data_IF_958260302738
#
_entry.id   IF_958260302738
#
_cell.length_a   1.000
_cell.length_b   1.000
_cell.length_c   1.000
_cell.angle_alpha   90.00
_cell.angle_beta   90.00
_cell.angle_gamma   90.00
#
_symmetry.space_group_name_H-M   'P 1'
#
loop_
_entity.id
_entity.type
_entity.pdbx_description
1 polymer ?
#
# COMPACT_ATOMS: atom_id res chain seq x y z
N UNK A 1 -7.63 -13.36 16.53
CA UNK A 1 -6.58 -12.68 15.97
C UNK A 1 -5.72 -11.79 16.11
N UNK A 2 -4.54 -12.17 17.15
CA UNK A 2 -3.92 -11.09 17.73
C UNK A 2 -2.74 -10.78 16.77
N UNK A 3 -2.62 -9.56 16.86
CA UNK A 3 -1.13 -8.97 16.26
C UNK A 3 0.17 -8.63 16.85
N UNK A 4 1.05 -8.89 16.58
CA UNK A 4 2.19 -8.76 17.29
C UNK A 4 3.04 -7.51 16.03
N UNK A 5 3.13 -6.45 16.60
CA UNK A 5 3.54 -5.09 15.85
C UNK A 5 5.96 -5.68 16.77
N UNK A 6 6.33 -6.20 15.99
CA UNK A 6 7.85 -5.86 16.78
C UNK A 6 8.62 -5.04 15.54
N UNK A 7 9.02 -3.89 15.80
CA UNK A 7 10.28 -3.26 15.43
C UNK A 7 11.23 -4.36 14.72
N UNK A 8 12.19 -4.13 13.69
CA UNK A 8 12.96 -4.63 13.76
C UNK A 8 13.62 -3.45 12.95
N UNK A 9 14.95 -3.47 13.37
CA UNK A 9 16.40 -2.30 13.13
C UNK A 9 17.35 -3.14 12.00
N UNK A 10 17.26 -3.14 11.12
CA UNK A 10 18.50 -3.17 10.15
C UNK A 10 18.92 -1.56 9.76
N UNK A 11 20.65 -1.38 9.74
CA UNK A 11 21.10 -0.16 9.47
C UNK A 11 20.68 1.01 9.88
N UNK A 12 20.06 1.23 11.19
CA UNK A 12 19.31 2.05 11.81
C UNK A 12 18.03 2.68 11.44
N UNK A 13 17.58 2.04 10.61
CA UNK A 13 15.84 1.80 10.11
C UNK A 13 15.52 1.02 10.87
N UNK A 14 14.35 1.97 11.52
CA UNK A 14 12.85 0.40 11.72
C UNK A 14 11.69 0.39 11.13
N UNK A 15 11.40 -0.87 10.83
CA UNK A 15 10.36 -1.34 10.41
C UNK A 15 9.44 -1.66 11.08
N UNK A 16 8.44 -1.38 10.49
CA UNK A 16 6.82 -2.25 11.81
C UNK A 16 6.28 -3.43 10.82
N UNK A 17 7.01 -4.61 11.58
CA UNK A 17 6.62 -5.84 11.32
C UNK A 17 5.09 -6.53 11.88
N UNK A 18 4.19 -6.57 11.48
CA UNK A 18 2.85 -7.77 11.32
C UNK A 18 3.72 -8.79 10.76
N UNK A 19 3.42 -9.68 12.33
CA UNK A 19 3.28 -11.55 12.41
C UNK A 19 2.20 -11.58 12.06
N UNK A 20 1.95 -12.81 10.92
CA UNK A 20 0.50 -13.49 11.01
C UNK A 20 0.83 -14.54 12.01
N UNK A 21 -0.31 -15.44 11.95
CA UNK A 21 -0.74 -16.78 12.98
C UNK A 21 -0.07 -17.87 12.06
N UNK A 22 0.29 -17.65 10.78
CA UNK A 22 0.21 -18.47 9.58
C UNK A 22 1.84 -18.69 9.50
N UNK A 23 3.10 -17.24 9.95
CA UNK A 23 4.20 -17.15 9.99
C UNK A 23 4.59 -15.93 8.58
N UNK A 24 3.50 -15.58 7.89
CA UNK A 24 3.82 -14.84 7.37
C UNK A 24 3.80 -13.17 8.14
N UNK A 25 5.63 -12.65 7.59
CA UNK A 25 5.37 -11.36 7.74
C UNK A 25 5.32 -9.96 7.02
N UNK A 26 4.91 -9.20 7.24
CA UNK A 26 4.08 -7.89 6.35
C UNK A 26 5.05 -7.06 7.38
N UNK A 27 5.68 -6.09 6.05
CA UNK A 27 6.01 -4.73 6.16
C UNK A 27 5.11 -3.91 6.57
N UNK A 28 4.60 -3.24 7.36
CA UNK A 28 3.98 -1.64 7.04
C UNK A 28 4.69 -0.58 6.48
N UNK A 29 4.27 0.29 5.37
CA UNK A 29 4.56 0.99 5.01
C UNK A 29 4.37 2.51 6.09
N UNK A 30 5.52 2.85 6.39
CA UNK A 30 6.03 3.74 7.79
C UNK A 30 5.73 5.51 6.73
N UNK A 31 4.40 5.88 7.21
CA UNK A 31 4.29 6.96 6.69
C UNK A 31 4.77 8.38 7.11
N UNK A 32 5.34 8.43 8.34
CA UNK A 32 5.64 9.11 8.98
C UNK A 32 6.97 9.06 8.95
N UNK A 33 7.79 8.25 8.80
CA UNK A 33 8.90 7.71 8.62
C UNK A 33 9.68 7.32 7.12
N UNK A 34 10.19 8.32 6.31
CA UNK A 34 10.00 7.97 4.79
C UNK A 34 11.39 7.65 4.65
N UNK A 35 12.22 6.69 3.97
CA UNK A 35 12.98 6.37 3.53
C UNK A 35 14.32 7.30 3.31
N UNK A 36 15.37 7.75 4.04
CA UNK A 36 16.24 9.12 3.65
C UNK A 36 17.24 8.46 2.66
N UNK A 37 17.53 7.18 2.09
CA UNK A 37 18.33 6.95 0.73
C UNK A 37 17.05 7.17 -0.28
N UNK A 38 15.79 6.81 -0.18
CA UNK A 38 14.89 6.87 -1.16
C UNK A 38 14.84 8.56 -1.01
N UNK A 39 14.32 9.42 0.17
CA UNK A 39 13.71 10.72 -0.27
C UNK A 39 15.70 11.63 -0.75
N UNK A 40 16.44 11.16 -0.61
CA UNK A 40 17.91 12.06 -0.80
C UNK A 40 18.28 11.45 -2.48
N UNK A 41 17.55 10.20 -3.26
CA UNK A 41 17.88 10.12 -4.70
C UNK A 41 16.56 10.80 -5.54
N UNK A 42 15.64 11.43 -4.53
CA UNK A 42 14.32 11.77 -5.37
C UNK A 42 14.87 13.78 -5.34
N UNK A 43 14.40 13.85 -6.51
CA UNK A 43 14.54 15.71 -7.08
C UNK A 43 13.30 16.33 -6.31
N UNK A 44 13.88 17.71 -5.72
CA UNK A 44 12.64 18.12 -4.91
C UNK A 44 11.39 18.31 -5.08
N UNK A 45 11.28 18.15 -6.25
CA UNK A 45 9.63 18.42 -6.88
C UNK A 45 9.33 16.69 -6.60
N UNK A 46 9.86 15.85 -6.89
CA UNK A 46 9.48 14.44 -6.48
C UNK A 46 9.18 13.68 -5.10
N UNK A 47 10.10 14.70 -4.61
CA UNK A 47 10.00 13.88 -3.10
C UNK A 47 8.52 13.94 -2.29
N UNK A 48 7.61 14.90 -2.79
CA UNK A 48 6.26 15.51 -2.34
C UNK A 48 5.53 14.40 -2.86
N UNK A 49 5.41 14.30 -4.43
CA UNK A 49 4.72 13.50 -5.43
C UNK A 49 4.90 12.27 -4.63
N UNK A 50 6.02 11.73 -3.98
CA UNK A 50 6.61 10.13 -3.77
C UNK A 50 5.83 9.79 -2.40
N UNK A 51 5.77 10.66 -1.92
CA UNK A 51 5.49 10.44 -0.33
C UNK A 51 4.01 11.00 -0.33
N UNK A 52 3.17 11.11 -1.28
CA UNK A 52 1.76 11.28 -1.44
C UNK A 52 1.34 9.99 -1.77
N UNK A 53 2.00 9.90 -2.99
CA UNK A 53 2.07 8.21 -3.85
C UNK A 53 1.87 6.89 -2.83
N UNK A 54 2.70 7.61 -1.94
CA UNK A 54 3.00 6.00 -0.75
C UNK A 54 1.62 6.22 0.21
N UNK A 55 1.36 7.76 0.25
CA UNK A 55 -0.02 7.61 1.32
C UNK A 55 -1.08 7.11 0.61
N UNK A 56 -1.65 7.51 -0.53
CA UNK A 56 -2.35 7.16 -1.35
C UNK A 56 -2.73 5.30 -1.92
N UNK A 57 -1.15 4.99 -1.44
CA UNK A 57 -0.46 3.89 -1.57
C UNK A 57 -1.13 2.81 -0.46
N UNK A 58 -1.20 2.70 0.78
CA UNK A 58 -1.36 2.83 2.02
C UNK A 58 -3.10 2.37 1.95
N UNK A 59 -3.65 3.80 1.69
CA UNK A 59 -4.58 3.71 1.22
C UNK A 59 -5.62 3.07 0.99
N UNK A 60 -5.31 2.40 -0.76
CA UNK A 60 -5.59 1.83 -1.59
C UNK A 60 -5.54 0.40 -0.48
N UNK A 61 -4.56 0.19 0.23
CA UNK A 61 -4.01 -1.44 0.99
C UNK A 61 -5.21 -1.76 1.91
N UNK A 62 -5.24 -0.36 2.61
CA UNK A 62 -6.75 -0.54 3.83
C UNK A 62 -8.04 -0.91 3.08
N UNK A 63 -8.35 0.15 2.08
CA UNK A 63 -9.72 -0.40 0.96
C UNK A 63 -9.51 -1.78 0.37
N UNK A 64 -8.48 -2.49 0.05
CA UNK A 64 -8.41 -3.72 -0.52
C UNK A 64 -8.76 -5.00 1.12
N UNK A 65 -7.94 -4.60 1.69
CA UNK A 65 -7.96 -5.51 3.09
C UNK A 65 -9.81 -5.18 3.92
N UNK A 66 -10.23 -4.05 4.11
CA UNK A 66 -11.01 -4.23 4.92
C UNK A 66 -12.32 -4.28 4.32
N UNK A 67 -12.69 -4.20 3.13
CA UNK A 67 -14.25 -3.97 2.50
C UNK A 67 -14.27 -5.18 1.59
N UNK A 68 -15.36 -5.86 1.68
CA UNK A 68 -15.58 -7.30 1.10
C UNK A 68 -15.35 -7.02 -0.55
N UNK A 69 -15.01 -8.03 -0.80
CA UNK A 69 -14.77 -7.76 -2.62
C UNK A 69 -16.36 -8.30 -3.21
N UNK A 70 -16.38 -7.78 -4.24
CA UNK A 70 -17.89 -7.23 -4.99
C UNK A 70 -17.51 -9.16 -5.53
N UNK A 71 -18.78 -9.57 -5.41
CA UNK A 71 -18.67 -11.07 -6.15
C UNK A 71 -19.46 -11.56 -7.31
N UNK A 72 -18.68 -11.90 -8.48
CA UNK A 72 -19.25 -12.55 -9.29
C UNK A 72 -17.73 -13.05 -10.39
N UNK A 73 -18.35 -13.81 -11.44
CA UNK A 73 -17.67 -14.37 -12.51
C UNK A 73 -17.11 -13.37 -13.26
N UNK A 74 -15.87 -13.12 -13.37
CA UNK A 74 -15.15 -12.45 -13.92
C UNK A 74 -14.92 -10.90 -13.86
N UNK A 75 -15.72 -10.55 -12.56
CA UNK A 75 -14.78 -9.58 -12.21
C UNK A 75 -13.17 -8.62 -11.84
N UNK A 76 -12.93 -8.47 -12.25
CA UNK A 76 -10.94 -7.46 -11.94
C UNK A 76 -11.20 -7.36 -10.43
N UNK A 77 -10.51 -7.74 -9.66
CA UNK A 77 -10.33 -7.51 -8.50
C UNK A 77 -9.78 -6.15 -8.53
N UNK A 78 -10.34 -5.39 -7.23
CA UNK A 78 -9.79 -3.84 -6.85
C UNK A 78 -8.17 -4.29 -7.22
N UNK A 79 -6.97 -2.98 -7.49
CA UNK A 79 -6.00 -2.94 -7.86
C UNK A 79 -4.80 -1.75 -6.97
N UNK A 80 -4.12 -1.78 -7.22
CA UNK A 80 -2.78 -0.46 -7.14
C UNK A 80 -2.12 -0.56 -8.18
N UNK A 81 -1.99 0.00 -8.88
CA UNK A 81 -1.49 0.70 -10.28
C UNK A 81 0.03 1.11 -10.33
N UNK A 82 -0.14 1.66 -9.22
CA UNK A 82 1.35 2.63 -8.93
C UNK A 82 0.91 4.00 -8.73
N UNK A 83 -0.06 4.26 -9.21
CA UNK A 83 -0.44 6.11 -8.99
C UNK A 83 -2.39 5.85 -8.70
N UNK A 84 -3.08 5.16 -8.70
CA UNK A 84 -4.31 5.16 -8.12
C UNK A 84 -4.77 3.88 -7.89
N UNK A 85 -5.67 4.13 -7.02
CA UNK A 85 -7.10 2.89 -6.68
C UNK A 85 -7.51 2.67 -7.18
N UNK A 86 -7.79 1.62 -7.92
CA UNK A 86 -9.31 0.49 -8.58
C UNK A 86 -9.63 -0.10 -7.94
N UNK A 87 -11.07 0.29 -7.72
CA UNK A 87 -12.29 -0.57 -7.39
C UNK A 87 -12.63 -1.96 -8.32
N UNK A 88 -13.12 -2.98 -7.60
CA UNK A 88 -13.91 -3.80 -8.59
C UNK A 88 -14.15 -3.63 -9.30
N UNK A 89 -14.00 -4.04 -10.93
CA UNK A 89 -14.94 -3.73 -12.33
C UNK A 89 -15.40 -5.11 -12.54
N UNK A 90 -16.40 -4.99 -13.16
CA UNK A 90 -16.88 -5.79 -14.13
C UNK A 90 -16.84 -6.08 -15.28
N UNK A 91 -16.42 -7.44 -15.86
CA UNK A 91 -15.86 -7.92 -17.13
C UNK A 91 -16.78 -7.15 -18.21
N UNK A 92 -15.56 -6.29 -19.38
CA UNK A 92 -16.16 -5.94 -20.31
C UNK A 92 -16.10 -4.30 -19.68
N UNK A 93 -16.31 -3.88 -19.19
CA UNK A 93 -16.20 -2.53 -18.98
C UNK A 93 -15.10 -1.71 -18.76
N UNK A 94 -14.81 -0.45 -18.84
CA UNK A 94 -13.79 0.78 -18.79
C UNK A 94 -14.01 1.17 -17.20
N UNK A 95 -13.17 1.38 -16.50
CA UNK A 95 -12.80 2.21 -15.14
C UNK A 95 -12.07 3.44 -15.47
N UNK A 96 -12.42 4.43 -14.96
CA UNK A 96 -11.92 5.46 -15.03
C UNK A 96 -11.68 6.48 -13.58
N UNK A 97 -10.76 6.89 -13.42
CA UNK A 97 -10.48 7.58 -11.79
C UNK A 97 -9.93 9.25 -12.22
N UNK A 98 -9.80 10.13 -11.34
CA UNK A 98 -9.66 11.70 -11.45
C UNK A 98 -7.73 11.42 -11.39
N UNK A 99 -7.54 12.30 -12.41
CA UNK A 99 -5.92 12.29 -12.60
C UNK A 99 -5.71 13.30 -11.00
#
# INVERSE_FOLDING_TARGET
MGFVNRPLQEDGITFNIIHLSNGTQYLLADEENPDPVILSSLKPAGKQMWLDCCRAATACCRTMTHQANRTGIGWCPRSWDGWQCWEDSPPSSTAYEHC
#
